data_IF_453190145369
#
_entry.id   IF_453190145369
#
_cell.length_a   1.000
_cell.length_b   1.000
_cell.length_c   1.000
_cell.angle_alpha   90.00
_cell.angle_beta   90.00
_cell.angle_gamma   90.00
#
_symmetry.space_group_name_H-M   'P 1'
#
loop_
_entity.id
_entity.type
_entity.pdbx_description
1 polymer ?
#
# COMPACT_ATOMS: atom_id res chain seq x y z
N UNK A 1 2.85 -8.67 10.76
CA UNK A 1 4.63 -8.96 11.64
C UNK A 1 4.82 -7.70 11.13
N UNK A 2 5.33 -7.09 12.10
CA UNK A 2 6.26 -5.58 12.72
C UNK A 2 8.29 -6.57 12.44
N UNK A 3 8.93 -5.30 11.75
CA UNK A 3 10.31 -5.80 12.03
C UNK A 3 10.98 -4.80 12.53
N UNK A 4 12.43 -4.58 13.06
CA UNK A 4 13.43 -3.88 13.62
C UNK A 4 13.82 -3.15 12.44
N UNK A 5 14.02 -3.67 11.43
CA UNK A 5 14.63 -2.49 10.37
C UNK A 5 13.40 -1.63 9.83
N UNK A 6 14.24 -0.14 10.16
CA UNK A 6 13.66 0.62 9.82
C UNK A 6 12.17 0.46 10.30
N UNK A 7 11.78 0.01 11.47
CA UNK A 7 10.64 -0.42 12.52
C UNK A 7 9.44 -0.67 11.18
N UNK A 8 9.81 -1.15 10.33
CA UNK A 8 8.50 -1.65 9.69
C UNK A 8 7.78 -2.94 9.43
N UNK A 9 6.63 -2.64 8.54
CA UNK A 9 5.75 -3.91 8.49
C UNK A 9 6.12 -5.11 6.98
N UNK A 10 6.67 -5.94 7.74
CA UNK A 10 7.10 -7.21 7.13
C UNK A 10 5.90 -8.15 6.75
N UNK A 11 4.58 -8.38 7.19
CA UNK A 11 3.46 -8.79 6.87
C UNK A 11 2.10 -7.61 7.23
N UNK A 12 1.35 -7.54 6.39
CA UNK A 12 -0.11 -7.10 6.93
C UNK A 12 -1.16 -8.15 6.40
N UNK A 13 -1.31 -9.47 6.74
CA UNK A 13 -2.08 -10.42 6.45
C UNK A 13 -3.45 -10.03 6.54
N UNK A 14 -4.48 -10.30 5.66
CA UNK A 14 -5.83 -10.28 5.44
C UNK A 14 -6.57 -11.52 5.98
N UNK A 15 -6.91 -12.20 7.29
CA UNK A 15 -6.97 -13.11 7.88
C UNK A 15 -8.47 -14.28 6.71
N UNK A 16 -9.14 -13.30 6.53
CA UNK A 16 -10.52 -13.68 5.76
C UNK A 16 -10.61 -13.78 4.55
N UNK A 17 -9.30 -13.17 3.73
CA UNK A 17 -8.91 -13.30 2.46
C UNK A 17 -7.59 -13.91 2.04
N UNK A 18 -7.26 -15.23 3.24
CA UNK A 18 -5.96 -15.39 3.15
C UNK A 18 -4.60 -14.88 2.37
N UNK A 19 -4.49 -13.37 2.54
CA UNK A 19 -3.72 -12.24 1.72
C UNK A 19 -2.31 -11.95 2.52
N UNK A 20 -1.35 -11.64 2.21
CA UNK A 20 -0.66 -10.99 2.35
C UNK A 20 0.07 -9.48 1.21
N UNK A 21 -0.68 -8.42 2.00
CA UNK A 21 -0.29 -7.63 1.09
C UNK A 21 0.95 -6.63 1.16
N UNK A 22 2.23 -7.26 1.83
CA UNK A 22 3.52 -6.87 1.76
C UNK A 22 3.48 -7.99 0.83
N UNK A 23 4.99 -7.74 0.34
CA UNK A 23 5.93 -8.24 -1.16
C UNK A 23 6.65 -9.09 -0.47
N UNK A 24 6.89 -10.65 -1.04
CA UNK A 24 7.65 -11.46 -0.36
C UNK A 24 9.04 -11.39 -0.29
N UNK A 25 9.16 -10.81 0.97
CA UNK A 25 11.39 -10.02 1.30
C UNK A 25 11.43 -8.66 1.38
N UNK A 26 10.05 -8.50 1.09
CA UNK A 26 10.32 -6.69 1.10
C UNK A 26 9.19 -6.21 2.49
N UNK A 27 9.35 -4.89 2.68
CA UNK A 27 8.72 -4.38 3.90
C UNK A 27 8.02 -3.24 2.76
N UNK A 28 7.22 -2.64 4.09
CA UNK A 28 6.20 -1.46 4.25
C UNK A 28 6.61 -0.45 5.34
N UNK A 29 6.29 0.49 4.86
CA UNK A 29 6.38 1.68 6.10
C UNK A 29 7.99 1.95 6.80
N UNK A 30 9.30 1.54 5.99
CA UNK A 30 10.64 1.51 6.18
C UNK A 30 10.39 2.88 6.59
N UNK A 31 10.99 3.34 7.54
CA UNK A 31 12.08 4.27 8.12
C UNK A 31 13.55 5.06 7.74
N UNK A 32 13.89 5.45 6.87
CA UNK A 32 14.89 5.77 6.54
C UNK A 32 15.47 7.00 6.78
N UNK A 33 16.49 6.99 6.80
CA UNK A 33 17.65 8.25 6.94
C UNK A 33 18.48 8.78 5.84
N UNK A 34 18.47 9.93 5.43
CA UNK A 34 19.79 10.58 4.65
C UNK A 34 20.55 9.36 3.65
N UNK A 35 20.15 9.10 2.74
CA UNK A 35 21.19 8.09 1.61
C UNK A 35 20.73 7.04 1.95
N UNK A 36 19.40 6.34 2.02
CA UNK A 36 18.07 5.57 2.36
C UNK A 36 18.91 4.78 3.17
N UNK A 37 19.52 5.22 4.30
CA UNK A 37 20.22 4.91 5.52
C UNK A 37 18.93 3.59 5.93
N UNK A 38 18.95 1.95 6.74
CA UNK A 38 17.98 1.50 7.02
C UNK A 38 18.49 1.71 8.52
N UNK A 39 17.50 2.25 9.65
CA UNK A 39 17.72 1.99 10.60
C UNK A 39 17.32 1.12 11.34
N UNK A 40 18.09 0.34 12.51
CA UNK A 40 18.33 -0.82 13.28
C UNK A 40 16.96 -0.66 14.43
N UNK A 41 16.25 -0.76 14.62
CA UNK A 41 15.28 -0.17 16.31
C UNK A 41 15.42 -1.34 17.36
N UNK A 42 15.47 -1.15 18.42
CA UNK A 42 15.01 -1.44 19.12
C UNK A 42 13.47 -1.28 19.65
N UNK A 43 12.89 -2.25 20.38
CA UNK A 43 11.09 -2.15 20.77
C UNK A 43 10.78 -2.65 21.93
N UNK A 44 9.49 -1.96 22.27
CA UNK A 44 8.77 -2.46 23.62
C UNK A 44 7.27 -2.52 22.96
N UNK A 45 6.70 -3.95 23.42
CA UNK A 45 5.12 -4.22 23.45
C UNK A 45 4.52 -3.56 24.42
N UNK A 46 3.26 -3.25 23.88
CA UNK A 46 2.07 -2.83 25.04
C UNK A 46 1.07 -3.85 24.82
N UNK A 47 -0.02 -3.33 25.32
CA UNK A 47 -1.26 -4.31 24.82
C UNK A 47 -1.79 -3.88 23.45
N UNK A 48 -1.60 -2.31 22.90
CA UNK A 48 -2.29 -1.21 21.75
C UNK A 48 -1.07 -1.41 21.31
N UNK A 49 0.20 -1.23 21.30
CA UNK A 49 0.60 -0.11 20.63
C UNK A 49 2.34 -1.11 20.60
N UNK A 50 2.90 -1.19 19.85
CA UNK A 50 4.28 -0.96 19.66
C UNK A 50 5.31 0.46 19.29
N UNK A 51 6.25 0.53 20.40
CA UNK A 51 7.07 1.43 20.21
C UNK A 51 8.52 1.21 19.98
N UNK A 52 8.73 1.26 19.09
CA UNK A 52 9.96 1.76 18.67
C UNK A 52 11.28 2.74 18.73
N UNK A 53 12.18 2.51 19.12
CA UNK A 53 13.16 3.57 19.72
C UNK A 53 14.60 3.31 19.12
N UNK A 54 15.36 4.41 18.36
CA UNK A 54 17.10 4.41 17.83
C UNK A 54 17.26 5.10 18.69
N UNK A 55 18.46 5.43 19.39
CA UNK A 55 19.26 5.83 19.76
C UNK A 55 20.65 6.03 19.10
N UNK A 56 21.48 7.36 18.81
CA UNK A 56 22.84 7.38 17.81
C UNK A 56 23.12 8.64 18.08
N UNK A 57 24.58 9.10 19.03
CA UNK A 57 24.83 10.24 19.21
C UNK A 57 23.60 11.04 19.53
N UNK A 58 23.15 12.04 19.24
CA UNK A 58 22.26 13.69 19.52
C UNK A 58 21.40 12.80 18.86
N UNK A 59 21.16 11.60 17.75
CA UNK A 59 19.87 11.15 17.50
C UNK A 59 19.48 10.99 18.31
N UNK A 60 17.91 10.76 18.36
CA UNK A 60 16.76 10.11 18.34
C UNK A 60 15.33 10.07 17.90
N UNK A 61 15.18 9.04 17.11
CA UNK A 61 14.30 8.65 16.80
C UNK A 61 13.06 7.67 17.67
N UNK A 62 11.81 8.10 17.67
CA UNK A 62 10.80 7.27 18.02
C UNK A 62 10.02 6.85 16.96
N UNK A 63 8.84 5.52 16.48
CA UNK A 63 8.19 5.47 15.64
C UNK A 63 6.95 4.66 16.74
N UNK A 64 6.03 4.48 16.32
CA UNK A 64 5.06 4.32 17.30
C UNK A 64 3.41 3.41 16.08
N UNK A 65 3.76 2.01 16.82
CA UNK A 65 2.74 1.84 15.73
C UNK A 65 1.30 1.50 17.05
N UNK A 66 -0.15 2.37 16.83
CA UNK A 66 -1.26 1.78 17.41
C UNK A 66 -2.15 0.89 16.82
N UNK A 67 -2.74 -0.12 17.04
CA UNK A 67 -3.76 -0.87 16.73
C UNK A 67 -4.73 -0.99 17.53
N UNK A 68 -5.35 0.21 17.40
CA UNK A 68 -7.16 0.58 17.92
C UNK A 68 -7.81 0.51 16.82
N UNK A 69 -7.70 0.30 15.28
CA UNK A 69 -8.43 0.12 14.34
C UNK A 69 -8.68 -1.92 13.80
N UNK A 70 -9.81 -2.07 13.84
CA UNK A 70 -9.95 -3.54 13.22
C UNK A 70 -9.39 -3.40 11.92
N UNK A 71 -9.44 -2.68 10.80
CA UNK A 71 -9.07 -2.26 9.60
C UNK A 71 -7.43 -1.63 9.06
N UNK A 72 -6.25 -1.63 10.55
CA UNK A 72 -4.88 -1.38 10.49
C UNK A 72 -4.54 -0.96 11.50
N UNK A 73 -4.15 0.41 11.11
CA UNK A 73 -3.37 0.79 12.74
C UNK A 73 -3.04 2.52 12.40
N UNK A 74 -2.93 3.22 13.33
CA UNK A 74 -2.11 4.18 13.63
C UNK A 74 -0.67 4.51 13.76
N UNK A 75 -0.12 4.62 12.59
CA UNK A 75 1.87 5.29 12.67
C UNK A 75 1.79 6.61 12.98
N UNK A 76 2.69 6.79 14.21
CA UNK A 76 3.38 8.07 14.85
C UNK A 76 4.95 7.63 14.51
N UNK A 77 5.56 9.07 13.79
CA UNK A 77 7.13 9.52 14.21
C UNK A 77 7.35 10.33 14.72
N UNK A 78 8.84 10.59 15.44
CA UNK A 78 9.01 11.55 16.07
C UNK A 78 10.99 11.72 15.50
N UNK A 79 11.26 12.66 15.19
CA UNK A 79 12.73 12.93 14.49
C UNK A 79 12.81 14.26 15.02
N UNK A 80 14.63 14.47 15.33
CA UNK A 80 14.99 15.68 15.53
C UNK A 80 14.48 17.02 14.09
N UNK A 81 14.34 18.30 14.19
CA UNK A 81 14.20 18.68 12.84
C UNK A 81 15.42 19.08 12.39
N UNK A 82 16.32 18.42 12.20
CA UNK A 82 17.33 18.35 11.15
C UNK A 82 17.85 17.64 10.48
N UNK A 83 16.25 16.22 10.22
CA UNK A 83 16.70 15.47 9.01
C UNK A 83 15.51 15.01 8.66
N UNK A 84 15.59 14.93 7.38
CA UNK A 84 14.95 14.85 6.52
C UNK A 84 13.79 13.49 6.68
N UNK A 85 12.66 12.99 7.11
CA UNK A 85 12.17 11.76 7.59
C UNK A 85 12.12 11.13 6.48
N UNK A 86 12.24 10.06 5.66
CA UNK A 86 11.66 9.48 4.68
C UNK A 86 10.69 7.94 5.47
N UNK A 87 9.10 8.00 5.20
CA UNK A 87 8.49 7.10 5.60
C UNK A 87 8.49 6.56 4.06
N UNK A 88 9.28 4.85 3.78
CA UNK A 88 8.99 4.34 2.47
C UNK A 88 7.63 3.25 2.59
N UNK A 89 7.32 3.21 1.45
CA UNK A 89 6.31 2.14 0.47
C UNK A 89 6.77 1.92 -0.53
N UNK A 90 8.19 2.32 -0.92
CA UNK A 90 8.42 1.73 -2.19
C UNK A 90 8.14 0.49 -2.54
N UNK A 91 8.09 -0.91 -2.07
CA UNK A 91 7.91 -2.10 -2.45
C UNK A 91 6.97 -2.17 -2.77
N UNK A 92 5.84 -1.14 -2.84
CA UNK A 92 3.91 -1.32 -3.07
C UNK A 92 3.45 -2.71 -2.28
N UNK A 93 1.67 -2.78 -2.74
CA UNK A 93 1.26 -3.59 -2.84
C UNK A 93 1.88 -5.02 -3.61
N UNK A 94 1.41 -6.53 -2.54
CA UNK A 94 1.37 -7.64 -3.17
C UNK A 94 0.55 -7.65 -4.35
N UNK A 95 0.91 -8.85 -5.66
CA UNK A 95 0.08 -8.85 -6.61
C UNK A 95 -0.36 -10.64 -5.42
N UNK A 96 -1.44 -10.42 -5.69
CA UNK A 96 -2.52 -10.72 -4.92
C UNK A 96 -3.15 -12.17 -6.31
N UNK A 97 -3.23 -11.93 -7.38
CA UNK A 97 -3.23 -13.28 -8.47
C UNK A 97 -1.96 -13.97 -8.97
N UNK A 98 -2.12 -14.84 -8.56
CA UNK A 98 -1.42 -15.98 -8.74
C UNK A 98 -1.26 -16.41 -10.44
N UNK A 99 -2.37 -16.93 -10.57
CA UNK A 99 -2.53 -17.53 -11.62
C UNK A 99 -2.71 -16.49 -12.85
N UNK A 100 -2.81 -15.06 -12.67
CA UNK A 100 -3.00 -14.06 -13.90
C UNK A 100 -2.75 -13.08 -13.01
N UNK A 101 -1.63 -12.53 -13.18
CA UNK A 101 -0.62 -11.55 -12.40
C UNK A 101 -0.93 -10.31 -13.62
N UNK A 102 -1.07 -10.63 -14.89
CA UNK A 102 -0.93 -9.59 -15.52
C UNK A 102 -2.83 -8.82 -15.20
N UNK A 103 -4.12 -9.74 -15.11
CA UNK A 103 -4.73 -8.98 -14.89
C UNK A 103 -5.30 -8.49 -13.17
N UNK A 104 -4.16 -8.56 -12.56
CA UNK A 104 -4.08 -8.23 -11.15
C UNK A 104 -2.81 -6.06 -11.66
N UNK A 105 -1.76 -6.73 -11.87
CA UNK A 105 -1.25 -5.68 -12.94
C UNK A 105 -2.16 -4.20 -13.64
N UNK A 106 -2.77 -4.61 -14.14
CA UNK A 106 -4.18 -3.64 -14.84
C UNK A 106 -4.49 -3.22 -13.85
N UNK A 107 -5.41 -3.33 -12.53
CA UNK A 107 -5.83 -2.20 -11.72
C UNK A 107 -4.57 -1.84 -10.51
N UNK A 108 -3.29 -1.99 -10.87
CA UNK A 108 -2.71 -1.39 -9.74
C UNK A 108 -2.95 0.15 -10.12
N UNK A 109 -2.83 1.23 -9.32
CA UNK A 109 -3.00 2.55 -8.97
C UNK A 109 -3.25 3.32 -8.21
N UNK A 110 -2.62 4.14 -8.16
CA UNK A 110 -2.35 5.57 -7.02
C UNK A 110 -3.91 6.73 -6.64
N UNK A 111 -3.90 6.72 -5.81
CA UNK A 111 -5.40 8.16 -5.87
C UNK A 111 -4.21 8.70 -4.64
N UNK A 112 -4.79 10.00 -4.78
CA UNK A 112 -4.85 11.59 -3.69
C UNK A 112 -5.89 12.02 -3.87
N UNK A 113 -6.28 12.32 -2.44
CA UNK A 113 -7.97 13.11 -2.15
C UNK A 113 -7.02 14.29 -1.65
N UNK A 114 -7.47 15.68 -2.01
CA UNK A 114 -7.47 16.92 -1.36
C UNK A 114 -8.92 17.37 -1.37
N UNK A 115 -9.84 17.76 -2.59
CA UNK A 115 -11.26 18.73 -2.85
C UNK A 115 -11.92 17.50 -3.34
N UNK A 116 -11.11 16.58 -4.07
CA UNK A 116 -11.86 15.50 -4.78
C UNK A 116 -10.80 13.94 -4.77
N UNK A 117 -11.37 13.23 -5.23
CA UNK A 117 -10.18 12.02 -5.35
C UNK A 117 -9.53 12.14 -6.91
N UNK A 118 -8.35 11.99 -6.91
CA UNK A 118 -7.65 12.19 -8.33
C UNK A 118 -6.93 10.51 -8.41
N UNK A 119 -7.01 10.09 -9.70
CA UNK A 119 -6.46 8.96 -10.17
C UNK A 119 -5.01 9.63 -10.51
N UNK A 120 -4.10 9.21 -10.12
CA UNK A 120 -2.58 9.56 -10.24
C UNK A 120 -2.10 8.58 -11.40
N UNK A 121 -2.26 7.52 -11.70
CA UNK A 121 -1.94 6.65 -12.48
C UNK A 121 -1.07 7.25 -14.17
N UNK A 122 -1.54 7.94 -14.64
CA UNK A 122 -0.87 9.11 -15.67
C UNK A 122 0.28 10.02 -15.52
N UNK A 123 -0.07 10.25 -14.31
CA UNK A 123 1.40 11.26 -13.81
C UNK A 123 2.36 10.62 -13.16
N UNK A 124 2.54 9.66 -12.87
CA UNK A 124 3.59 8.73 -12.58
C UNK A 124 4.16 8.02 -13.92
N UNK A 125 5.24 8.50 -14.50
CA UNK A 125 5.79 7.93 -15.45
C UNK A 125 6.86 6.95 -14.60
N UNK A 126 8.00 7.50 -14.45
CA UNK A 126 8.99 6.48 -13.68
C UNK A 126 8.61 7.05 -11.90
N UNK A 127 9.02 8.34 -11.81
CA UNK A 127 8.67 9.03 -10.35
C UNK A 127 7.52 10.18 -10.34
N UNK A 128 6.94 10.59 -9.89
CA UNK A 128 6.24 11.69 -9.69
C UNK A 128 5.82 12.38 -8.15
N UNK A 129 6.52 13.47 -8.05
CA UNK A 129 6.56 14.21 -6.47
C UNK A 129 5.13 14.85 -6.75
N UNK A 130 4.31 14.73 -5.48
CA UNK A 130 3.61 15.50 -5.32
C UNK A 130 3.79 16.33 -3.95
N UNK A 131 3.56 17.72 -4.21
CA UNK A 131 3.27 18.56 -3.02
C UNK A 131 1.89 19.40 -3.23
N UNK A 132 1.56 19.53 -2.04
CA UNK A 132 0.14 20.35 -1.32
C UNK A 132 -0.27 19.36 -0.48
N UNK A 133 -1.95 19.91 0.00
CA UNK A 133 -2.44 19.60 0.85
C UNK A 133 -2.85 18.27 0.54
N UNK A 134 -2.70 16.84 1.35
CA UNK A 134 -3.75 15.39 1.46
C UNK A 134 -4.24 15.38 2.52
N UNK A 135 -5.40 14.58 2.13
CA UNK A 135 -6.55 14.43 3.43
C UNK A 135 -5.75 12.84 3.44
N UNK A 136 -5.64 12.18 2.24
CA UNK A 136 -5.68 10.95 2.55
C UNK A 136 -4.85 10.38 0.81
N UNK A 137 -4.07 9.50 0.84
CA UNK A 137 -3.72 8.91 -0.80
C UNK A 137 -4.25 7.20 -0.47
N UNK A 138 -3.59 6.64 -1.71
CA UNK A 138 -4.14 5.22 -1.48
C UNK A 138 -3.95 4.50 -2.54
N UNK A 139 -2.87 3.41 -1.95
CA UNK A 139 -2.27 2.42 -3.29
C UNK A 139 -3.62 1.26 -3.14
N UNK A 140 -3.82 1.06 -4.75
CA UNK A 140 -4.87 0.06 -5.38
C UNK A 140 -4.14 -1.46 -5.72
N UNK A 141 -4.76 -2.59 -5.62
CA UNK A 141 -4.79 -3.43 -6.02
C UNK A 141 -5.79 -4.25 -6.96
N UNK A 142 -6.20 -5.19 -7.64
CA UNK A 142 -7.53 -5.37 -7.69
C UNK A 142 -8.43 -5.69 -6.66
N UNK A 143 -8.20 -6.29 -5.89
CA UNK A 143 -9.41 -6.38 -4.59
C UNK A 143 -8.90 -5.65 -3.31
N UNK A 144 -8.21 -5.13 -3.47
CA UNK A 144 -7.49 -4.41 -2.13
C UNK A 144 -7.03 -2.56 -2.56
N UNK A 145 -7.14 -1.79 -1.23
CA UNK A 145 -7.21 -0.48 -1.46
C UNK A 145 -6.23 -0.17 0.40
N UNK A 146 -5.42 -0.25 0.26
CA UNK A 146 -4.10 0.58 1.04
C UNK A 146 -4.32 1.84 1.60
N UNK A 147 -5.29 2.30 2.37
CA UNK A 147 -5.18 3.68 2.59
C UNK A 147 -4.36 4.37 3.54
N UNK A 148 -3.96 5.85 3.39
CA UNK A 148 -2.96 6.45 4.10
C UNK A 148 -3.70 7.63 4.54
N UNK A 149 -4.14 7.72 5.40
CA UNK A 149 -4.95 8.71 6.17
C UNK A 149 -3.55 9.99 6.92
N UNK A 150 -3.92 11.42 6.33
CA UNK A 150 -2.99 12.23 6.79
C UNK A 150 -3.83 12.38 8.30
N UNK A 151 -2.95 12.56 8.92
CA UNK A 151 -3.53 12.92 10.23
C UNK A 151 -2.91 14.19 11.12
N UNK A 152 -1.59 14.80 10.55
CA UNK A 152 -1.02 15.63 10.44
C UNK A 152 0.11 16.23 9.64
N UNK A 153 0.97 16.75 9.49
CA UNK A 153 1.84 17.66 8.36
C UNK A 153 2.60 16.49 7.51
N UNK A 154 2.02 16.39 6.41
CA UNK A 154 3.07 15.48 5.16
C UNK A 154 3.11 16.62 4.23
N UNK A 155 5.11 16.87 3.89
CA UNK A 155 5.69 17.97 3.54
C UNK A 155 5.19 17.48 1.46
N UNK A 156 5.67 16.63 1.59
CA UNK A 156 5.52 16.09 -0.09
C UNK A 156 5.26 14.50 -0.05
N UNK A 157 4.98 13.82 -1.07
CA UNK A 157 5.07 12.12 -1.12
C UNK A 157 5.41 12.23 -2.47
N UNK A 158 6.79 11.21 -2.73
CA UNK A 158 7.35 10.78 -3.96
C UNK A 158 6.12 9.44 -4.19
N UNK A 159 5.89 9.23 -5.64
CA UNK A 159 5.18 8.37 -6.01
C UNK A 159 6.25 7.29 -7.25
N UNK A 160 6.36 6.38 -7.34
CA UNK A 160 7.25 5.40 -8.11
C UNK A 160 6.49 4.18 -8.81
N UNK A 161 6.55 4.28 -10.12
CA UNK A 161 6.19 3.26 -10.96
C UNK A 161 7.17 2.28 -10.81
N UNK A 162 6.69 0.79 -10.40
CA UNK A 162 7.94 -0.22 -9.92
C UNK A 162 8.46 -1.07 -11.10
N UNK A 163 9.36 -1.05 -11.04
CA UNK A 163 10.07 -1.92 -12.33
C UNK A 163 9.14 -3.86 -12.41
N UNK A 164 9.10 -4.08 -13.11
CA UNK A 164 7.87 -5.36 -14.07
C UNK A 164 8.75 -6.56 -13.30
N UNK A 165 10.13 -6.71 -13.80
CA UNK A 165 10.72 -7.98 -13.90
C UNK A 165 12.30 -7.59 -12.44
N UNK A 166 11.82 -7.04 -11.72
CA UNK A 166 13.25 -7.23 -10.81
C UNK A 166 12.42 -8.17 -9.62
N UNK A 167 13.03 -9.17 -9.67
CA UNK A 167 12.96 -10.19 -8.39
C UNK A 167 13.33 -9.41 -7.08
N UNK A 168 12.45 -9.89 -5.91
CA UNK A 168 12.41 -9.63 -4.48
C UNK A 168 13.60 -10.59 -4.06
N UNK A 169 15.04 -10.59 -4.57
CA UNK A 169 16.38 -11.18 -3.83
C UNK A 169 16.62 -9.61 -3.05
N UNK A 170 16.60 -10.20 -1.70
CA UNK A 170 17.34 -9.34 -0.78
C UNK A 170 19.03 -9.16 -1.08
N UNK A 171 19.52 -8.50 -0.93
CA UNK A 171 20.91 -8.23 -0.40
C UNK A 171 21.50 -9.28 -0.20
N UNK A 172 22.34 -10.10 -0.66
CA UNK A 172 23.28 -11.18 -0.50
C UNK A 172 23.44 -12.59 -0.83
N UNK A 173 23.30 -12.45 -1.74
CA UNK A 173 23.92 -13.74 -2.90
C UNK A 173 25.05 -13.47 -3.95
N UNK A 174 25.98 -14.46 -3.76
CA UNK A 174 27.11 -14.37 -4.45
C UNK A 174 26.64 -14.56 -5.65
N UNK A 175 26.68 -14.66 -6.51
CA UNK A 175 26.60 -14.54 -8.67
C UNK A 175 27.30 -15.37 -8.24
N UNK A 176 26.76 -16.99 -9.04
CA UNK A 176 27.02 -17.97 -9.53
C UNK A 176 26.92 -17.79 -11.26
N UNK A 177 27.27 -17.46 -12.11
CA UNK A 177 27.47 -17.27 -13.65
C UNK A 177 27.01 -18.71 -13.85
N UNK A 178 25.96 -18.82 -14.04
CA UNK A 178 25.71 -20.22 -14.83
C UNK A 178 24.08 -20.19 -14.18
N UNK A 179 22.99 -19.80 -15.41
CA UNK A 179 21.71 -20.43 -16.16
C UNK A 179 21.20 -19.38 -17.05
N UNK A 180 21.16 -20.10 -18.20
CA UNK A 180 20.45 -20.07 -19.46
C UNK A 180 20.24 -18.34 -20.08
N UNK A 181 20.75 -18.11 -20.86
CA UNK A 181 20.39 -17.39 -22.27
C UNK A 181 19.16 -18.48 -22.93
N UNK A 182 18.21 -18.54 -22.48
CA UNK A 182 16.81 -19.46 -23.17
C UNK A 182 16.39 -18.03 -24.12
N UNK A 183 16.79 -18.20 -25.14
CA UNK A 183 16.18 -17.59 -26.30
C UNK A 183 14.74 -18.35 -26.09
N UNK A 184 13.84 -17.55 -25.84
CA UNK A 184 12.09 -18.26 -25.79
C UNK A 184 11.73 -16.85 -26.88
N UNK A 185 11.86 -16.95 -27.81
CA UNK A 185 11.37 -16.26 -29.42
C UNK A 185 10.10 -16.99 -29.79
N UNK A 186 9.15 -17.13 -29.09
CA UNK A 186 8.14 -17.82 -28.94
C UNK A 186 6.49 -17.22 -28.22
N UNK A 187 6.38 -16.47 -29.07
CA UNK A 187 4.50 -16.57 -28.75
C UNK A 187 3.81 -16.79 -27.47
N UNK A 188 4.30 -16.55 -26.24
CA UNK A 188 3.50 -16.31 -25.09
C UNK A 188 3.65 -14.38 -24.41
N UNK A 189 3.78 -13.67 -25.65
CA UNK A 189 3.58 -12.07 -25.68
C UNK A 189 1.72 -11.93 -25.46
N UNK A 190 1.36 -12.43 -24.96
CA UNK A 190 0.13 -11.60 -23.87
C UNK A 190 0.41 -10.50 -23.03
N UNK A 191 1.17 -9.60 -23.41
CA UNK A 191 1.84 -8.74 -23.06
C UNK A 191 0.76 -7.17 -22.52
N UNK A 192 0.06 -8.06 -21.70
CA UNK A 192 -0.92 -7.52 -20.39
C UNK A 192 -0.26 -6.42 -19.07
N UNK A 193 0.71 -6.00 -19.48
CA UNK A 193 1.74 -5.75 -18.43
C UNK A 193 0.89 -4.04 -18.06
N UNK A 194 0.00 -4.20 -17.11
CA UNK A 194 0.24 -3.10 -15.64
C UNK A 194 1.27 -2.44 -14.83
N UNK A 195 1.53 -1.67 -14.44
CA UNK A 195 2.60 -1.38 -13.40
C UNK A 195 1.95 -1.58 -11.99
N UNK A 196 3.29 -1.89 -11.13
CA UNK A 196 3.00 -1.38 -9.65
C UNK A 196 3.25 -0.21 -9.21
N UNK A 197 3.24 0.15 -8.07
CA UNK A 197 3.63 1.41 -8.01
C UNK A 197 3.95 1.72 -5.93
N UNK A 198 4.77 2.36 -5.83
CA UNK A 198 5.19 2.70 -4.41
C UNK A 198 5.06 4.37 -4.14
N UNK A 199 5.59 4.15 -2.73
CA UNK A 199 5.43 5.76 -2.03
C UNK A 199 6.22 5.97 -1.74
N UNK A 200 6.44 7.48 -1.07
CA UNK A 200 7.50 8.07 0.01
C UNK A 200 6.81 8.89 0.83
N UNK A 201 6.55 9.16 2.10
CA UNK A 201 6.21 10.25 2.65
C UNK A 201 7.37 11.21 3.14
N UNK A 202 7.42 11.80 2.88
CA UNK A 202 8.50 12.59 3.36
C UNK A 202 8.12 14.05 4.16
N UNK A 203 8.49 14.02 5.66
CA UNK A 203 8.23 14.81 6.61
C UNK A 203 9.40 15.63 7.37
N UNK A 204 9.58 17.10 7.81
CA UNK A 204 10.94 16.97 8.06
C UNK A 204 10.60 17.62 9.89
N UNK A 205 9.20 17.15 10.18
CA UNK A 205 8.66 17.02 11.50
C UNK A 205 7.95 15.32 11.94
N UNK A 206 7.24 15.76 12.79
CA UNK A 206 6.26 14.49 13.05
C UNK A 206 5.36 13.97 11.69
N UNK A 207 5.83 12.58 11.42
CA UNK A 207 4.64 11.64 10.85
C UNK A 207 3.53 11.29 11.42
N UNK A 208 2.28 11.32 11.32
CA UNK A 208 1.10 11.17 12.11
C UNK A 208 0.17 10.84 10.94
N UNK A 209 0.01 9.44 10.70
CA UNK A 209 -0.83 8.90 9.89
C UNK A 209 -1.87 7.68 10.18
N UNK A 210 -3.05 7.57 10.01
CA UNK A 210 -3.50 6.03 9.97
C UNK A 210 -3.68 5.38 8.54
N UNK A 211 -3.53 4.08 8.77
CA UNK A 211 -3.16 3.59 7.77
C UNK A 211 -4.45 2.29 8.01
N UNK A 212 -5.30 2.38 6.45
CA UNK A 212 -6.00 0.82 6.62
C UNK A 212 -6.23 0.23 5.43
N UNK A 213 -6.21 -1.37 5.28
CA UNK A 213 -6.36 -2.25 4.71
C UNK A 213 -7.66 -2.58 4.09
N UNK A 214 -8.40 -2.31 2.77
CA UNK A 214 -9.86 -2.77 2.61
C UNK A 214 -10.28 -3.23 1.27
N UNK A 215 -10.97 -3.92 1.42
CA UNK A 215 -11.53 -4.56 0.27
C UNK A 215 -12.02 -3.32 -0.74
N UNK A 216 -12.02 -3.48 -2.34
CA UNK A 216 -12.63 -2.91 -2.84
C UNK A 216 -14.34 -3.21 -3.10
N UNK A 217 -14.82 -2.84 -2.42
CA UNK A 217 -16.41 -2.64 -2.08
C UNK A 217 -16.50 -1.98 -1.77
N UNK A 218 -17.69 -1.18 -2.46
CA UNK A 218 -18.11 0.21 -2.38
C UNK A 218 -18.85 0.35 -1.16
N UNK A 219 -19.88 -0.60 -0.70
CA UNK A 219 -20.50 -0.72 0.37
C UNK A 219 -19.64 -0.11 1.58
N UNK A 220 -18.41 -0.62 1.54
CA UNK A 220 -17.69 -1.37 2.88
C UNK A 220 -16.74 0.39 2.56
N UNK A 221 -16.62 0.84 1.82
CA UNK A 221 -15.31 1.94 1.78
C UNK A 221 -16.38 3.07 1.86
N UNK A 222 -17.79 3.17 1.45
CA UNK A 222 -18.46 4.32 2.04
C UNK A 222 -19.04 4.29 3.69
N UNK A 223 -18.98 3.36 4.36
CA UNK A 223 -18.69 2.99 5.72
C UNK A 223 -17.71 4.51 6.57
N UNK A 224 -16.83 4.62 5.92
CA UNK A 224 -16.06 5.29 6.34
C UNK A 224 -15.86 7.14 6.28
N UNK A 225 -17.25 7.25 5.39
CA UNK A 225 -17.53 9.05 4.65
C UNK A 225 -16.29 9.88 4.76
N UNK A 226 -15.09 8.77 3.94
CA UNK A 226 -14.08 9.82 3.24
C UNK A 226 -14.18 9.69 1.92
N UNK A 227 -14.95 9.79 1.06
CA UNK A 227 -14.56 9.55 -0.05
C UNK A 227 -13.75 8.09 -1.06
N UNK A 228 -13.62 7.39 -0.11
CA UNK A 228 -12.86 5.92 -0.54
C UNK A 228 -13.63 4.88 -1.76
N UNK A 229 -14.89 5.56 -1.56
CA UNK A 229 -15.76 5.04 -2.61
C UNK A 229 -15.66 5.04 -3.97
N UNK A 230 -15.58 6.43 -4.04
CA UNK A 230 -14.64 6.96 -5.51
C UNK A 230 -13.69 5.83 -6.51
N UNK A 231 -13.07 5.48 -5.31
CA UNK A 231 -12.16 4.24 -6.15
C UNK A 231 -12.61 3.03 -6.52
N UNK A 232 -13.54 2.19 -5.53
CA UNK A 232 -14.73 1.45 -6.53
C UNK A 232 -15.90 1.83 -7.21
N UNK A 233 -15.80 3.03 -7.60
CA UNK A 233 -16.96 3.80 -8.81
C UNK A 233 -16.87 3.54 -10.33
N UNK A 234 -15.55 2.42 -10.69
CA UNK A 234 -15.97 2.10 -11.85
C UNK A 234 -15.80 3.25 -13.25
N UNK A 235 -15.92 4.14 -12.85
CA UNK A 235 -15.78 5.23 -13.98
C UNK A 235 -17.39 5.21 -14.54
N UNK A 236 -16.84 5.88 -15.96
CA UNK A 236 -18.59 6.34 -16.28
C UNK A 236 -19.75 5.49 -15.76
N UNK A 237 -19.15 3.85 -16.27
CA UNK A 237 -20.30 2.86 -16.05
C UNK A 237 -20.33 2.15 -14.22
N UNK A 238 -19.89 3.11 -13.65
CA UNK A 238 -20.31 2.73 -12.29
C UNK A 238 -21.79 2.52 -11.95
N UNK A 239 -22.16 3.93 -12.05
CA UNK A 239 -24.07 3.83 -12.06
C UNK A 239 -24.44 2.99 -12.39
N UNK A 240 -24.26 2.16 -13.95
CA UNK A 240 -24.99 1.25 -14.17
C UNK A 240 -25.01 -0.01 -13.13
N UNK A 241 -23.28 -0.29 -13.56
CA UNK A 241 -22.84 -1.41 -12.62
C UNK A 241 -23.87 -1.57 -11.05
N UNK A 242 -23.74 -0.31 -10.43
CA UNK A 242 -24.63 -0.66 -9.12
C UNK A 242 -26.48 -0.59 -9.17
N UNK A 243 -26.64 -0.60 -10.62
CA UNK A 243 -28.29 -1.10 -10.36
C UNK A 243 -28.24 -2.18 -10.89
N UNK A 244 -27.39 -2.89 -11.59
CA UNK A 244 -27.12 -4.37 -12.17
C UNK A 244 -26.73 -5.35 -10.78
N UNK A 245 -25.98 -4.65 -10.19
CA UNK A 245 -25.87 -5.97 -8.52
C UNK A 245 -26.94 -5.33 -7.66
N UNK A 246 -27.54 -4.50 -7.30
CA UNK A 246 -28.66 -4.17 -7.05
C UNK A 246 -29.64 -5.40 -7.07
N UNK A 247 -29.96 -5.45 -8.35
CA UNK A 247 -31.17 -6.14 -9.13
C UNK A 247 -30.56 -7.44 -9.01
N UNK A 248 -29.50 -7.68 -9.23
CA UNK A 248 -28.80 -9.55 -8.68
C UNK A 248 -29.22 -9.29 -7.24
N UNK A 249 -28.44 -8.92 -6.75
CA UNK A 249 -28.74 -8.64 -4.96
C UNK A 249 -30.06 -9.18 -4.36
N UNK A 250 -31.40 -8.54 -5.23
CA UNK A 250 -32.35 -8.88 -5.04
C UNK A 250 -32.86 -10.41 -5.30
N UNK A 251 -32.76 -10.46 -6.66
CA UNK A 251 -32.83 -11.90 -6.99
C UNK A 251 -32.05 -12.86 -6.30
N UNK A 252 -30.85 -12.70 -5.78
CA UNK A 252 -30.08 -13.62 -4.93
C UNK A 252 -31.23 -13.90 -3.94
N UNK A 253 -31.89 -12.54 -3.39
CA UNK A 253 -32.49 -12.76 -1.68
C UNK A 253 -33.86 -13.70 -2.17
N UNK A 254 -34.52 -13.23 -2.95
CA UNK A 254 -35.61 -14.38 -3.28
C UNK A 254 -35.19 -15.49 -3.98
N UNK A 255 -34.11 -15.75 -4.68
CA UNK A 255 -33.65 -17.73 -4.70
C UNK A 255 -33.32 -17.89 -3.46
N UNK A 256 -32.14 -17.28 -2.46
CA UNK A 256 -31.37 -17.82 -1.71
C UNK A 256 -32.65 -18.35 -0.46
N UNK A 257 -33.74 -17.69 -0.58
CA UNK A 257 -34.62 -17.73 0.34
C UNK A 257 -35.57 -19.10 0.31
N UNK A 258 -35.82 -19.55 -1.27
CA UNK A 258 -36.39 -20.60 -1.63
C UNK A 258 -35.86 -21.64 -1.98
N UNK A 259 -34.33 -21.79 -1.26
CA UNK A 259 -33.51 -23.16 -1.23
C UNK A 259 -33.55 -23.52 -0.30
N UNK A 260 -34.10 -23.12 0.83
CA UNK A 260 -34.44 -23.52 2.36
C UNK A 260 -35.61 -23.83 3.06
N UNK A 261 -36.10 -24.22 1.79
CA UNK A 261 -38.09 -24.99 2.26
C UNK A 261 -38.26 -26.31 1.77
#
# INVERSE_FOLDING_TARGET
>A
MLSTAGGSVKEFYLREYDVDIVPDGEYLFITQLNNDEIINFEYLVYDDSIVFTYSKGDTKLKKVYYFNNPHGFQLITNIPDTINQILSLKSGMSITEVKNRGEDLRHFDVYVKNEKVNQMKKKIKDEFKYTGNVDWFAMRSKYFLLVINNLGIIDNINFYKLPKDLPLKTAGRKEDESDIYGAAFGCFYMRGGGDRYGAEIIGTDQINISVLLLPIKHSELAKFKKGYEEVASGGIMGPISRIILLIFNFFYSIVGNHLYT
#
